data_IF_297700644314
#
_entry.id   IF_297700644314
#
_cell.length_a   1.000
_cell.length_b   1.000
_cell.length_c   1.000
_cell.angle_alpha   90.00
_cell.angle_beta   90.00
_cell.angle_gamma   90.00
#
_symmetry.space_group_name_H-M   'P 1'
#
loop_
_entity.id
_entity.type
_entity.pdbx_description
1 polymer ?
#
# COMPACT_ATOMS: atom_id res chain seq x y z
N UNK A 1 -30.74 12.73 21.45
CA UNK A 1 -29.88 12.57 22.74
C UNK A 1 -28.99 11.41 22.19
N UNK A 2 -27.61 12.40 22.25
CA UNK A 2 -26.64 12.12 21.70
C UNK A 2 -25.41 11.37 22.47
N UNK A 3 -25.57 10.45 22.73
CA UNK A 3 -24.24 9.46 23.39
C UNK A 3 -23.82 8.41 23.00
N UNK A 4 -24.02 8.38 21.61
CA UNK A 4 -23.19 7.63 20.25
C UNK A 4 -21.85 7.67 20.29
N UNK A 5 -21.67 8.87 19.94
CA UNK A 5 -20.10 9.36 19.14
C UNK A 5 -19.23 9.52 20.15
N UNK A 6 -19.23 9.61 21.90
CA UNK A 6 -18.41 9.95 22.43
C UNK A 6 -17.29 8.75 22.64
N UNK A 7 -17.79 7.61 22.82
CA UNK A 7 -17.23 6.37 22.81
C UNK A 7 -15.91 6.40 22.14
N UNK A 8 -16.55 6.48 20.61
CA UNK A 8 -15.39 5.92 20.05
C UNK A 8 -13.93 6.90 20.11
N UNK A 9 -14.35 8.03 20.53
CA UNK A 9 -12.73 8.65 20.80
C UNK A 9 -11.47 8.21 21.26
N UNK A 10 -11.97 7.37 21.98
CA UNK A 10 -11.14 6.81 23.42
C UNK A 10 -9.89 5.57 22.93
N UNK A 11 -10.46 4.73 21.64
CA UNK A 11 -10.12 3.33 21.03
C UNK A 11 -9.33 4.31 19.81
N UNK A 12 -9.23 4.98 19.09
CA UNK A 12 -8.35 5.25 18.01
C UNK A 12 -7.24 6.09 17.97
N UNK A 13 -6.28 6.08 18.62
CA UNK A 13 -4.79 6.72 18.99
C UNK A 13 -4.01 6.28 18.38
N UNK A 14 -4.19 6.18 16.99
CA UNK A 14 -2.98 6.18 15.61
C UNK A 14 -3.70 6.97 14.45
N UNK A 15 -3.20 7.97 14.36
CA UNK A 15 -3.42 8.80 12.96
C UNK A 15 -4.52 8.35 12.30
N UNK A 16 -5.63 7.72 12.57
CA UNK A 16 -7.24 8.16 11.56
C UNK A 16 -8.12 9.32 13.00
N UNK A 17 -8.06 10.43 12.36
CA UNK A 17 -9.09 10.60 13.00
C UNK A 17 -10.48 10.44 12.72
N UNK A 18 -11.25 9.94 13.40
CA UNK A 18 -12.83 9.98 13.19
C UNK A 18 -13.80 11.35 12.90
N UNK A 19 -14.33 11.16 11.68
CA UNK A 19 -15.35 12.61 12.05
C UNK A 19 -16.27 11.80 12.39
N UNK A 20 -17.36 12.03 13.40
CA UNK A 20 -19.39 11.23 13.77
C UNK A 20 -19.61 12.01 12.92
N UNK A 21 -20.60 11.19 12.38
CA UNK A 21 -21.51 11.75 11.64
C UNK A 21 -22.83 12.59 12.16
N UNK A 22 -22.73 13.54 12.32
CA UNK A 22 -23.82 14.60 13.19
C UNK A 22 -25.28 14.54 12.12
N UNK A 23 -26.03 13.46 12.66
CA UNK A 23 -27.06 13.50 11.40
C UNK A 23 -28.30 14.86 11.91
N UNK A 24 -27.50 15.85 11.90
CA UNK A 24 -28.59 16.94 11.96
C UNK A 24 -28.59 17.47 10.40
N UNK A 25 -30.01 17.48 9.86
CA UNK A 25 -30.08 17.85 8.24
C UNK A 25 -29.42 19.73 8.33
N UNK A 26 -28.15 19.61 8.10
CA UNK A 26 -27.76 21.09 7.53
C UNK A 26 -28.41 21.49 6.48
N UNK A 27 -29.20 22.86 6.44
CA UNK A 27 -29.79 23.27 5.33
C UNK A 27 -29.52 23.41 4.07
N UNK A 28 -28.23 23.68 4.02
CA UNK A 28 -27.02 24.25 3.00
C UNK A 28 -25.86 23.57 2.43
N UNK A 29 -26.24 22.42 1.97
CA UNK A 29 -25.21 21.53 1.56
C UNK A 29 -25.27 22.16 0.33
N UNK A 30 -24.62 22.96 -0.51
CA UNK A 30 -24.44 23.19 -1.78
C UNK A 30 -24.41 22.17 -2.80
N UNK A 31 -24.67 21.50 -3.74
CA UNK A 31 -24.59 20.55 -4.61
C UNK A 31 -23.00 19.54 -4.52
N UNK A 32 -22.53 18.81 -3.62
CA UNK A 32 -21.35 18.15 -3.48
C UNK A 32 -21.67 17.12 -4.84
N UNK A 33 -20.87 17.01 -5.43
CA UNK A 33 -20.47 16.07 -6.69
C UNK A 33 -20.00 14.72 -5.84
N UNK A 34 -21.21 13.92 -5.56
CA UNK A 34 -20.94 12.26 -4.58
C UNK A 34 -20.59 11.48 -5.24
N UNK A 35 -20.07 11.34 -6.73
CA UNK A 35 -19.89 10.36 -7.66
C UNK A 35 -18.40 9.42 -7.14
N UNK A 36 -18.42 8.19 -7.28
CA UNK A 36 -16.78 7.37 -6.94
C UNK A 36 -15.99 8.04 -7.96
N UNK A 37 -14.45 8.39 -7.46
CA UNK A 37 -13.39 8.39 -8.27
C UNK A 37 -12.81 7.14 -8.77
N UNK A 38 -13.48 7.44 -10.24
CA UNK A 38 -13.06 5.71 -11.34
C UNK A 38 -11.78 6.16 -11.33
N UNK A 39 -10.50 5.65 -10.91
CA UNK A 39 -9.00 5.82 -11.29
C UNK A 39 -9.19 5.01 -12.48
N UNK A 40 -9.02 5.52 -13.54
CA UNK A 40 -8.98 4.95 -15.16
C UNK A 40 -7.34 4.05 -14.57
N UNK A 41 -7.75 3.06 -14.72
CA UNK A 41 -6.78 1.79 -15.41
C UNK A 41 -6.36 2.06 -16.57
N UNK A 42 -4.71 1.94 -16.71
CA UNK A 42 -4.11 2.63 -17.58
C UNK A 42 -3.64 1.12 -18.50
N UNK A 43 -4.78 1.50 -19.27
CA UNK A 43 -4.83 0.45 -20.94
C UNK A 43 -3.71 1.32 -21.63
N UNK A 44 -2.31 0.96 -21.76
CA UNK A 44 -1.30 0.93 -23.00
C UNK A 44 -1.96 0.97 -24.13
N UNK A 45 -2.61 2.13 -25.16
CA UNK A 45 -2.56 1.77 -26.49
C UNK A 45 -1.28 2.82 -27.19
N UNK A 46 -0.52 2.04 -27.78
CA UNK A 46 0.62 2.97 -28.55
C UNK A 46 0.36 3.85 -29.56
N UNK A 47 0.44 4.84 -29.74
CA UNK A 47 0.12 5.64 -31.02
C UNK A 47 1.45 6.75 -31.06
N UNK A 48 2.27 6.35 -32.20
CA UNK A 48 3.35 6.96 -32.55
C UNK A 48 3.52 8.58 -32.60
N UNK A 49 4.18 9.20 -32.38
CA UNK A 49 4.58 10.40 -33.35
C UNK A 49 5.78 10.65 -32.50
N UNK A 50 7.26 11.28 -33.78
CA UNK A 50 8.30 11.38 -33.48
C UNK A 50 8.58 13.40 -33.17
N UNK A 51 8.92 13.35 -32.14
CA UNK A 51 10.74 14.23 -32.66
C UNK A 51 11.61 14.77 -31.43
N UNK A 52 13.01 14.49 -31.60
CA UNK A 52 13.81 15.28 -31.53
C UNK A 52 14.39 15.06 -29.88
N UNK A 53 15.84 14.64 -30.49
CA UNK A 53 16.94 14.49 -29.36
C UNK A 53 17.35 15.56 -28.66
N UNK A 54 17.74 14.87 -27.28
CA UNK A 54 18.45 15.35 -26.23
C UNK A 54 19.34 14.12 -25.65
N UNK A 55 20.81 14.13 -26.34
CA UNK A 55 21.76 13.20 -26.22
C UNK A 55 22.40 12.70 -24.43
N UNK A 56 22.23 11.75 -24.05
CA UNK A 56 23.48 11.58 -23.08
C UNK A 56 23.47 9.61 -23.16
N UNK A 57 24.91 9.69 -23.84
CA UNK A 57 25.52 8.68 -23.70
C UNK A 57 25.10 7.41 -22.69
N UNK A 58 25.04 5.97 -22.63
CA UNK A 58 25.59 4.99 -22.11
C UNK A 58 25.22 3.64 -22.86
N UNK A 59 25.81 3.40 -23.71
CA UNK A 59 26.30 2.26 -24.39
C UNK A 59 26.71 1.08 -23.66
N UNK A 60 26.08 -0.24 -22.97
CA UNK A 60 27.29 -1.04 -22.75
C UNK A 60 26.59 -2.32 -23.53
N UNK A 61 27.33 -2.61 -24.86
CA UNK A 61 27.37 -3.98 -25.19
C UNK A 61 26.74 -4.53 -25.83
N UNK A 62 26.38 -4.89 -27.31
CA UNK A 62 26.38 -5.65 -28.27
C UNK A 62 28.07 -6.06 -28.65
N UNK A 63 28.31 -7.46 -28.61
CA UNK A 63 29.32 -7.92 -28.55
C UNK A 63 29.01 -8.51 -30.32
N UNK A 64 29.84 -7.93 -30.92
CA UNK A 64 29.70 -9.00 -32.80
C UNK A 64 31.61 -8.57 -32.99
N UNK A 65 31.56 -10.28 -32.76
CA UNK A 65 32.57 -10.30 -33.25
C UNK A 65 33.27 -9.72 -34.61
N UNK A 66 34.40 -9.21 -35.09
CA UNK A 66 35.09 -8.93 -36.11
C UNK A 66 36.50 -8.91 -36.20
N UNK A 67 37.06 -10.26 -36.06
CA UNK A 67 38.37 -9.91 -35.51
C UNK A 67 39.12 -9.72 -36.53
N UNK A 68 40.24 -8.62 -35.83
CA UNK A 68 41.26 -7.82 -36.73
C UNK A 68 42.43 -9.15 -37.10
N UNK A 69 42.88 -9.59 -38.23
CA UNK A 69 43.62 -9.69 -38.40
C UNK A 69 45.10 -9.51 -37.89
N UNK A 70 45.19 -8.51 -37.75
CA UNK A 70 46.81 -8.48 -37.23
C UNK A 70 47.20 -7.94 -35.69
N UNK A 71 46.41 -8.57 -35.37
CA UNK A 71 46.55 -8.53 -33.85
C UNK A 71 47.45 -9.89 -33.34
N UNK A 72 48.96 -9.95 -33.23
CA UNK A 72 49.80 -11.07 -32.52
C UNK A 72 49.51 -10.83 -30.79
N UNK A 73 49.16 -11.90 -30.07
CA UNK A 73 48.98 -11.51 -28.56
C UNK A 73 50.95 -11.86 -28.68
N UNK A 74 51.14 -10.97 -27.84
CA UNK A 74 52.63 -10.80 -26.69
C UNK A 74 52.43 -11.97 -25.75
N UNK A 75 53.14 -13.23 -25.51
CA UNK A 75 53.11 -13.85 -24.59
C UNK A 75 53.73 -13.08 -23.34
N UNK A 76 52.79 -12.46 -22.69
CA UNK A 76 53.05 -12.15 -21.45
C UNK A 76 52.22 -12.38 -20.53
N UNK A 77 52.16 -13.28 -19.75
CA UNK A 77 51.68 -13.75 -18.41
C UNK A 77 51.97 -12.38 -17.30
N UNK A 78 50.85 -11.78 -17.20
CA UNK A 78 50.61 -11.37 -16.43
C UNK A 78 48.97 -11.42 -16.22
N UNK A 79 48.56 -12.57 -15.33
CA UNK A 79 47.01 -12.31 -15.02
C UNK A 79 46.97 -10.68 -13.62
N UNK A 80 46.30 -10.00 -14.29
CA UNK A 80 45.88 -8.68 -13.47
C UNK A 80 45.52 -9.38 -12.03
N UNK A 81 46.12 -8.94 -10.77
CA UNK A 81 45.52 -9.05 -9.29
C UNK A 81 44.36 -8.24 -9.29
N UNK A 82 44.44 -7.21 -10.51
CA UNK A 82 42.32 -6.15 -10.55
C UNK A 82 41.41 -7.29 -10.65
N UNK A 83 41.45 -8.43 -11.34
CA UNK A 83 40.68 -8.97 -12.02
C UNK A 83 40.19 -10.26 -10.44
N UNK A 84 41.24 -10.77 -9.56
CA UNK A 84 40.89 -11.39 -8.26
C UNK A 84 40.40 -10.62 -7.08
N UNK A 85 40.72 -9.45 -7.07
CA UNK A 85 40.02 -8.36 -6.03
C UNK A 85 39.21 -7.57 -6.44
N UNK A 86 38.52 -7.86 -7.55
CA UNK A 86 36.96 -7.60 -7.81
C UNK A 86 35.98 -8.81 -7.57
N UNK A 87 36.52 -9.74 -7.94
CA UNK A 87 35.92 -11.15 -7.36
C UNK A 87 35.67 -11.38 -5.77
N UNK A 88 36.60 -10.88 -5.14
CA UNK A 88 36.66 -11.05 -3.83
C UNK A 88 36.14 -9.49 -3.10
N UNK A 89 35.68 -8.34 -3.60
CA UNK A 89 34.59 -7.37 -3.31
C UNK A 89 33.53 -7.87 -3.60
N UNK A 90 33.37 -8.48 -5.05
CA UNK A 90 31.89 -9.06 -5.12
C UNK A 90 30.90 -10.19 -4.54
N UNK A 91 32.46 -10.93 -4.58
CA UNK A 91 31.54 -12.36 -3.15
C UNK A 91 31.09 -11.52 -1.83
N UNK A 92 32.44 -10.52 -0.96
CA UNK A 92 31.59 -10.08 0.07
C UNK A 92 30.56 -8.81 -0.02
N UNK A 93 30.47 -8.31 -1.16
CA UNK A 93 28.86 -7.60 -1.43
C UNK A 93 28.09 -8.56 -1.27
N UNK A 94 27.87 -9.30 -1.70
CA UNK A 94 26.84 -10.15 -2.34
C UNK A 94 26.79 -10.92 -1.07
N UNK A 95 27.40 -11.43 0.15
CA UNK A 95 27.73 -11.86 1.33
C UNK A 95 26.84 -10.97 2.74
N UNK A 96 27.60 -9.37 2.59
CA UNK A 96 26.98 -8.78 3.52
C UNK A 96 25.30 -8.27 2.81
N UNK A 97 24.97 -8.18 1.57
CA UNK A 97 23.57 -8.24 1.31
C UNK A 97 22.40 -9.26 1.79
N UNK A 98 22.99 -10.59 1.60
CA UNK A 98 22.53 -11.80 2.14
C UNK A 98 22.72 -11.73 3.77
N UNK A 99 23.42 -11.16 4.60
CA UNK A 99 23.24 -11.08 5.75
C UNK A 99 22.11 -9.97 6.03
N UNK A 100 22.24 -8.87 4.99
CA UNK A 100 21.26 -7.79 5.59
C UNK A 100 19.18 -8.15 5.40
N UNK A 101 19.57 -8.87 4.24
CA UNK A 101 18.12 -9.58 4.35
C UNK A 101 18.00 -10.50 5.10
N UNK A 102 18.31 -11.29 5.61
CA UNK A 102 18.28 -12.30 6.64
C UNK A 102 17.81 -11.57 7.79
N UNK A 103 19.10 -10.87 8.45
CA UNK A 103 18.31 -9.71 9.72
C UNK A 103 17.26 -8.48 9.39
N UNK A 104 16.73 -8.48 7.98
CA UNK A 104 15.73 -7.72 7.94
C UNK A 104 14.24 -9.01 8.08
N UNK A 105 14.50 -10.00 7.61
CA UNK A 105 13.81 -11.21 7.67
C UNK A 105 13.37 -11.33 8.92
N UNK A 106 14.28 -11.64 9.85
CA UNK A 106 14.19 -12.17 10.98
C UNK A 106 13.47 -10.89 11.87
N UNK A 107 13.69 -9.88 11.72
CA UNK A 107 12.90 -8.61 12.31
C UNK A 107 11.72 -8.97 12.05
N UNK A 108 11.17 -8.84 11.05
CA UNK A 108 9.85 -9.20 10.37
C UNK A 108 8.74 -10.38 11.10
N UNK A 109 10.07 -11.33 11.44
CA UNK A 109 9.18 -12.70 12.02
C UNK A 109 8.98 -12.51 13.53
N UNK A 110 10.01 -11.80 13.61
CA UNK A 110 9.76 -11.62 15.41
C UNK A 110 8.89 -10.46 15.90
N UNK A 111 8.29 -9.70 15.06
CA UNK A 111 7.60 -8.54 15.02
C UNK A 111 6.93 -8.57 13.94
N UNK A 112 6.16 -9.34 13.91
CA UNK A 112 4.92 -9.05 12.38
C UNK A 112 4.41 -7.83 12.50
N UNK A 113 3.50 -7.65 13.57
CA UNK A 113 2.46 -6.54 13.91
C UNK A 113 3.15 -5.32 13.41
N UNK A 114 4.26 -5.06 14.13
CA UNK A 114 5.30 -3.82 13.36
C UNK A 114 5.33 -3.71 12.11
N UNK A 115 5.89 -4.66 11.79
CA UNK A 115 6.88 -4.48 10.25
C UNK A 115 5.80 -4.46 9.19
N UNK A 116 4.52 -5.13 9.55
CA UNK A 116 3.90 -6.02 8.08
C UNK A 116 2.09 -5.54 8.80
N UNK A 117 2.01 -5.18 9.95
CA UNK A 117 0.26 -4.78 10.71
C UNK A 117 0.03 -5.95 10.92
N UNK A 118 0.48 -7.48 10.71
CA UNK A 118 -0.27 -8.72 11.06
C UNK A 118 0.19 -9.26 12.38
N UNK A 119 -0.85 -9.28 13.25
CA UNK A 119 -0.90 -10.18 14.16
C UNK A 119 0.13 -11.14 14.06
N UNK A 120 1.24 -11.72 14.97
CA UNK A 120 2.02 -12.84 15.51
C UNK A 120 0.93 -14.34 15.01
N UNK A 121 -0.44 -14.55 15.70
CA UNK A 121 -1.32 -15.86 15.32
C UNK A 121 -1.61 -15.58 14.20
N UNK A 122 -1.74 -14.62 13.03
CA UNK A 122 -2.64 -14.60 11.72
C UNK A 122 -1.72 -14.61 10.74
N UNK A 123 0.01 -15.06 11.53
CA UNK A 123 0.85 -14.85 9.96
C UNK A 123 0.48 -16.14 9.08
N UNK A 124 0.07 -16.91 9.36
CA UNK A 124 -1.05 -18.22 8.63
C UNK A 124 -1.58 -18.03 7.37
N UNK A 125 -2.30 -16.42 7.14
CA UNK A 125 -2.90 -15.94 6.64
C UNK A 125 -2.12 -15.55 5.15
N UNK A 126 -0.93 -15.21 5.51
CA UNK A 126 -0.18 -14.84 4.37
C UNK A 126 0.47 -16.32 3.68
N UNK A 127 0.43 -16.88 4.36
CA UNK A 127 1.12 -18.66 3.74
C UNK A 127 -0.48 -18.53 2.28
N UNK A 128 -1.37 -18.76 3.13
CA UNK A 128 -2.70 -18.85 1.79
C UNK A 128 -2.96 -18.10 1.37
N UNK A 129 -2.55 -16.42 1.53
CA UNK A 129 -2.22 -15.38 0.49
C UNK A 129 -1.02 -15.45 -0.69
N UNK A 130 0.14 -16.07 -0.26
CA UNK A 130 0.96 -16.71 -1.40
C UNK A 130 0.42 -17.72 -2.01
N UNK A 131 0.25 -18.89 -1.21
CA UNK A 131 -0.51 -19.67 -2.34
C UNK A 131 -1.86 -19.35 -3.68
N UNK A 132 -2.80 -18.55 -2.58
CA UNK A 132 -3.95 -18.52 -3.80
C UNK A 132 -3.61 -17.16 -4.84
N UNK A 133 -2.41 -16.51 -4.60
CA UNK A 133 -2.52 -15.42 -5.81
C UNK A 133 -0.54 -15.97 -6.66
N UNK A 134 -0.13 -17.13 -5.94
CA UNK A 134 0.78 -17.45 -6.74
C UNK A 134 1.92 -16.05 -6.74
N UNK A 135 1.94 -15.37 -5.26
CA UNK A 135 2.89 -14.28 -5.05
C UNK A 135 4.15 -14.91 -4.04
N UNK A 136 5.45 -15.06 -4.35
CA UNK A 136 6.49 -15.13 -3.32
C UNK A 136 5.92 -14.45 -2.20
N UNK A 137 6.63 -15.10 -0.79
CA UNK A 137 6.63 -14.55 0.18
C UNK A 137 7.34 -13.29 0.79
N UNK A 138 8.29 -12.90 0.01
CA UNK A 138 9.75 -11.98 -0.05
C UNK A 138 8.65 -10.33 -0.75
N UNK A 139 7.66 -10.46 -1.51
CA UNK A 139 7.00 -9.98 -2.35
C UNK A 139 5.78 -8.85 -1.19
N UNK A 140 4.92 -10.44 -0.61
CA UNK A 140 4.05 -9.91 0.16
C UNK A 140 4.60 -9.05 0.98
N UNK A 141 5.76 -9.38 1.89
CA UNK A 141 6.48 -8.67 2.95
C UNK A 141 7.14 -7.27 2.59
N UNK A 142 7.51 -7.03 1.07
CA UNK A 142 7.86 -5.84 0.55
C UNK A 142 6.40 -4.72 0.56
N UNK A 143 5.73 -5.20 0.57
CA UNK A 143 4.00 -5.02 0.14
C UNK A 143 3.78 -4.22 1.33
N UNK A 144 3.60 -5.25 2.43
CA UNK A 144 3.13 -4.84 3.55
C UNK A 144 3.62 -3.87 4.72
N UNK A 145 4.78 -4.21 4.23
CA UNK A 145 5.73 -3.03 5.21
C UNK A 145 6.23 -1.69 4.15
N UNK A 146 5.71 -1.65 3.02
CA UNK A 146 5.51 -0.24 2.39
C UNK A 146 4.05 0.49 2.96
N UNK A 147 3.00 -0.64 2.76
CA UNK A 147 1.52 -0.16 3.80
C UNK A 147 1.53 0.02 5.01
N UNK A 148 2.81 -0.69 5.97
CA UNK A 148 2.56 -0.41 7.48
C UNK A 148 3.56 0.80 7.62
N UNK A 149 4.28 0.83 7.06
CA UNK A 149 5.67 1.95 7.34
C UNK A 149 6.06 3.21 6.22
N UNK A 150 5.24 3.01 5.22
CA UNK A 150 5.64 4.30 4.50
C UNK A 150 6.97 4.54 4.04
N UNK A 151 7.35 3.32 4.16
CA UNK A 151 8.87 3.55 4.08
C UNK A 151 9.09 3.95 2.70
N UNK A 152 10.74 4.59 2.29
CA UNK A 152 11.14 4.99 0.85
C UNK A 152 11.15 3.64 0.04
N UNK A 153 11.71 3.91 -1.60
CA UNK A 153 11.82 2.50 -2.51
C UNK A 153 12.94 2.37 -1.93
N UNK A 154 14.01 3.46 -1.61
CA UNK A 154 15.25 2.97 -1.22
C UNK A 154 15.79 2.54 -0.21
N UNK A 155 14.96 2.91 1.28
CA UNK A 155 14.82 1.93 2.29
C UNK A 155 14.75 0.54 2.22
N UNK A 156 13.67 0.43 1.62
CA UNK A 156 12.87 -0.90 1.02
C UNK A 156 14.06 -1.83 0.26
N UNK A 157 15.09 -1.38 -0.40
CA UNK A 157 15.71 -1.91 -1.63
C UNK A 157 17.08 -2.21 -0.42
N UNK A 158 17.61 -1.63 0.61
CA UNK A 158 18.31 -1.60 1.40
C UNK A 158 17.86 -2.68 2.31
N UNK A 159 16.92 -2.62 2.73
CA UNK A 159 16.30 -3.54 3.37
C UNK A 159 16.05 -5.15 3.22
N UNK A 160 15.46 -5.33 1.89
CA UNK A 160 15.33 -6.25 1.08
C UNK A 160 16.35 -6.43 -0.06
N UNK A 161 17.44 -6.07 0.34
CA UNK A 161 18.96 -6.64 -0.85
C UNK A 161 18.41 -6.74 -2.05
N UNK A 162 17.42 -5.85 -2.55
CA UNK A 162 17.41 -5.78 -4.12
C UNK A 162 17.58 -4.29 -4.54
N UNK A 163 17.51 -4.01 -6.17
CA UNK A 163 17.08 -2.96 -6.74
C UNK A 163 15.89 -2.10 -6.25
N UNK A 164 16.34 -0.70 -6.62
CA UNK A 164 14.78 0.12 -6.52
C UNK A 164 13.72 -0.22 -7.10
N UNK A 165 14.26 -0.70 -8.84
CA UNK A 165 13.33 -0.97 -9.38
C UNK A 165 12.47 -2.38 -9.42
N UNK A 166 13.07 -2.99 -8.78
CA UNK A 166 12.73 -4.50 -8.20
C UNK A 166 11.62 -4.06 -6.98
N UNK A 167 11.83 -3.02 -6.14
CA UNK A 167 10.90 -2.79 -4.85
C UNK A 167 9.67 -2.28 -5.81
N UNK A 168 9.69 -1.09 -6.99
CA UNK A 168 8.57 -0.86 -7.40
C UNK A 168 8.00 -1.96 -8.16
N UNK A 169 8.69 -2.57 -8.98
CA UNK A 169 7.68 -4.07 -9.70
C UNK A 169 6.93 -4.22 -8.35
N UNK A 170 7.88 -5.31 -7.12
CA UNK A 170 7.33 -5.74 -6.34
C UNK A 170 5.92 -4.99 -5.98
N UNK A 171 5.79 -3.80 -5.60
CA UNK A 171 4.43 -3.43 -5.00
C UNK A 171 3.62 -3.18 -6.17
N UNK A 172 3.56 -2.64 -7.08
CA UNK A 172 3.02 -2.29 -8.47
C UNK A 172 2.19 -3.53 -8.88
N UNK A 173 3.03 -4.29 -9.69
CA UNK A 173 2.03 -6.25 -9.87
C UNK A 173 1.30 -6.76 -8.46
N UNK A 174 2.11 -6.32 -7.58
CA UNK A 174 0.80 -7.38 -6.49
C UNK A 174 0.16 -6.92 -5.48
N UNK A 175 0.50 -5.20 -5.93
CA UNK A 175 -0.84 -4.66 -4.64
C UNK A 175 -2.16 -5.01 -4.74
N UNK A 176 -2.77 -4.97 -5.95
CA UNK A 176 -3.82 -5.59 -6.54
C UNK A 176 -4.25 -6.94 -6.51
N UNK A 177 -3.40 -7.74 -6.54
CA UNK A 177 -3.68 -9.36 -6.04
C UNK A 177 -3.91 -9.55 -4.64
N UNK A 178 -3.20 -8.68 -3.58
CA UNK A 178 -3.04 -8.69 -2.35
C UNK A 178 -4.47 -8.15 -1.96
N UNK A 179 -4.97 -7.11 -2.59
CA UNK A 179 -5.71 -6.61 -2.47
C UNK A 179 -6.96 -7.57 -2.18
N UNK A 180 -7.18 -8.03 -3.35
CA UNK A 180 -7.88 -8.82 -3.58
C UNK A 180 -8.74 -10.23 -2.96
N UNK A 181 -7.10 -10.64 -2.41
CA UNK A 181 -7.46 -11.84 -1.41
C UNK A 181 -7.80 -11.04 -0.37
N UNK A 182 -7.58 -10.32 -0.01
CA UNK A 182 -7.59 -9.54 1.46
C UNK A 182 -9.23 -8.47 1.57
N UNK A 183 -10.06 -8.67 0.59
CA UNK A 183 -11.14 -8.48 0.45
C UNK A 183 -12.20 -9.05 0.55
N UNK A 184 -11.66 -10.51 0.29
CA UNK A 184 -12.52 -11.39 1.09
C UNK A 184 -12.67 -11.70 2.32
N UNK A 185 -11.84 -11.13 3.25
CA UNK A 185 -12.56 -11.02 4.45
C UNK A 185 -12.99 -9.88 5.39
N UNK A 186 -13.44 -8.87 3.78
CA UNK A 186 -14.66 -7.86 4.32
C UNK A 186 -16.03 -8.92 3.81
N UNK A 187 -16.98 -8.58 5.04
CA UNK A 187 -18.45 -9.45 5.25
C UNK A 187 -18.92 -9.22 6.13
N UNK A 188 -20.42 -9.22 5.35
CA UNK A 188 -21.37 -8.58 7.19
C UNK A 188 -21.27 -10.16 7.70
N UNK A 189 -21.24 -10.20 8.75
CA UNK A 189 -21.40 -11.50 9.76
C UNK A 189 -22.63 -11.54 10.06
N UNK A 190 -23.02 -12.75 10.17
CA UNK A 190 -24.45 -13.04 10.97
C UNK A 190 -24.98 -12.42 12.62
N UNK A 191 -25.76 -12.13 12.59
CA UNK A 191 -26.54 -11.66 13.40
C UNK A 191 -25.88 -12.34 14.96
N UNK A 192 -26.48 -13.62 15.05
CA UNK A 192 -25.68 -14.62 16.21
C UNK A 192 -24.36 -14.26 16.53
N UNK A 193 -23.48 -14.49 15.23
CA UNK A 193 -22.25 -14.11 15.71
C UNK A 193 -21.54 -12.59 15.99
N UNK A 194 -22.02 -12.10 15.54
CA UNK A 194 -22.12 -10.63 16.14
C UNK A 194 -22.84 -10.27 17.63
N UNK A 195 -23.46 -11.19 18.14
CA UNK A 195 -24.16 -10.62 19.33
C UNK A 195 -23.25 -11.73 20.27
N UNK A 196 -22.92 -12.57 20.30
CA UNK A 196 -21.54 -13.57 21.14
C UNK A 196 -20.39 -12.53 20.98
N UNK A 197 -19.84 -11.80 20.11
CA UNK A 197 -18.56 -11.20 20.17
C UNK A 197 -18.66 -9.95 20.98
N UNK A 198 -20.14 -9.18 20.97
CA UNK A 198 -20.06 -7.87 21.57
C UNK A 198 -19.73 -7.92 22.90
N UNK A 199 -18.72 -6.54 22.51
CA UNK A 199 -18.02 -5.97 24.01
C UNK A 199 -18.49 -6.04 25.23
N UNK A 200 -18.08 -6.10 26.45
CA UNK A 200 -19.19 -6.07 27.59
C UNK A 200 -19.79 -4.24 27.62
N UNK A 201 -18.78 -3.25 27.26
CA UNK A 201 -19.30 -1.91 27.25
C UNK A 201 -20.45 -1.79 26.36
N UNK A 202 -20.84 -2.60 25.16
CA UNK A 202 -22.15 -2.23 24.53
C UNK A 202 -23.37 -3.40 25.01
N UNK A 203 -22.83 -4.43 25.62
CA UNK A 203 -24.06 -5.16 26.02
C UNK A 203 -25.23 -4.87 26.84
N UNK A 204 -24.61 -3.60 27.77
CA UNK A 204 -25.54 -2.57 28.32
C UNK A 204 -26.51 -1.69 27.74
N UNK A 205 -25.83 -1.47 26.86
CA UNK A 205 -26.89 0.14 26.60
C UNK A 205 -27.15 -0.14 24.89
N UNK A 206 -25.88 -0.63 23.91
CA UNK A 206 -26.05 -0.94 22.93
C UNK A 206 -25.73 -2.03 22.15
N UNK A 207 -26.67 -3.20 22.85
CA UNK A 207 -26.86 -4.40 22.39
C UNK A 207 -27.30 -4.68 21.32
N UNK A 208 -28.34 -3.81 20.55
CA UNK A 208 -29.04 -3.84 19.48
C UNK A 208 -28.00 -3.19 18.15
N UNK A 209 -26.64 -2.61 18.58
CA UNK A 209 -26.11 -2.40 17.10
C UNK A 209 -25.46 -3.21 16.68
N UNK A 210 -25.98 -2.84 15.33
CA UNK A 210 -25.18 -4.57 14.36
C UNK A 210 -23.83 -3.48 13.51
N UNK A 211 -24.07 -2.09 13.26
CA UNK A 211 -22.46 -1.51 12.82
C UNK A 211 -22.17 -0.29 13.51
N UNK A 212 -21.30 -0.30 13.30
CA UNK A 212 -21.08 1.19 13.64
C UNK A 212 -19.97 2.12 12.25
N UNK A 213 -20.77 2.94 11.97
CA UNK A 213 -19.92 3.51 10.44
C UNK A 213 -19.30 4.87 11.14
N UNK A 214 -18.37 5.14 10.32
CA UNK A 214 -17.87 6.12 10.32
C UNK A 214 -17.01 6.06 8.66
N UNK A 215 -16.55 7.68 8.37
CA UNK A 215 -15.84 8.02 7.33
C UNK A 215 -14.27 8.18 7.62
N UNK A 216 -13.55 7.92 7.37
CA UNK A 216 -11.80 8.57 7.25
C UNK A 216 -11.27 8.83 5.66
N UNK A 217 -10.27 9.57 6.04
CA UNK A 217 -9.58 10.23 4.58
C UNK A 217 -8.36 9.96 4.39
N UNK A 218 -7.66 9.77 3.38
CA UNK A 218 -6.31 9.59 3.30
C UNK A 218 -5.98 10.87 2.43
N UNK A 219 -4.99 11.40 2.61
CA UNK A 219 -4.16 12.39 2.02
C UNK A 219 -3.44 11.78 1.02
N UNK A 220 -3.71 12.89 -0.22
CA UNK A 220 -3.56 12.25 -1.49
C UNK A 220 -2.44 13.45 -1.77
N UNK A 221 -1.35 13.01 -3.12
CA UNK A 221 -0.52 14.21 -3.27
C UNK A 221 -1.94 15.14 -4.33
N UNK A 222 -1.55 16.74 -4.56
CA UNK A 222 -2.00 17.59 -5.15
C UNK A 222 -2.39 17.05 -6.36
N UNK A 223 -3.06 16.76 -7.27
CA UNK A 223 -4.15 16.67 -8.23
C UNK A 223 -3.56 17.61 -9.34
N UNK A 224 -2.49 17.30 -10.84
CA UNK A 224 -2.44 18.34 -11.61
C UNK A 224 -3.86 18.92 -12.36
N UNK A 225 -4.94 18.54 -12.09
CA UNK A 225 -5.90 18.75 -12.65
C UNK A 225 -6.79 19.43 -11.82
N UNK A 226 -7.07 20.94 -12.35
CA UNK A 226 -8.28 21.88 -10.95
C UNK A 226 -9.62 20.85 -11.05
N UNK A 227 -10.20 20.54 -11.65
CA UNK A 227 -11.36 20.17 -11.23
C UNK A 227 -11.11 18.86 -10.09
N UNK A 228 -10.10 17.93 -10.35
CA UNK A 228 -9.76 16.72 -9.83
C UNK A 228 -9.23 17.66 -8.17
N UNK A 229 -8.42 18.62 -8.16
CA UNK A 229 -8.32 19.31 -6.84
C UNK A 229 -9.26 19.67 -6.48
N UNK A 230 -10.16 20.46 -6.91
CA UNK A 230 -11.35 20.54 -6.26
C UNK A 230 -12.48 19.80 -5.76
N UNK A 231 -12.65 18.85 -6.44
CA UNK A 231 -13.17 17.50 -5.96
C UNK A 231 -12.37 16.88 -4.52
N UNK A 232 -10.98 16.63 -4.63
CA UNK A 232 -10.30 16.06 -3.55
C UNK A 232 -10.33 17.17 -2.37
N UNK A 233 -10.64 18.20 -2.64
CA UNK A 233 -10.14 19.13 -1.24
C UNK A 233 -10.71 19.18 -0.24
N UNK A 234 -10.30 18.38 0.97
CA UNK A 234 -10.66 18.38 2.29
C UNK A 234 -11.19 20.03 2.89
N UNK A 235 -11.59 20.39 3.85
CA UNK A 235 -11.82 21.17 3.99
C UNK A 235 -11.75 21.23 5.63
N UNK A 236 -11.79 20.17 5.93
CA UNK A 236 -11.17 19.71 7.74
C UNK A 236 -9.97 19.34 7.56
N UNK A 237 -9.12 18.47 6.94
CA UNK A 237 -7.56 18.36 6.56
C UNK A 237 -6.77 19.55 5.96
N UNK A 238 -7.48 20.64 5.15
CA UNK A 238 -6.67 21.58 4.24
C UNK A 238 -5.53 20.84 3.41
N UNK A 239 -6.02 19.91 3.01
CA UNK A 239 -5.36 19.33 1.83
C UNK A 239 -5.86 18.54 0.81
N UNK A 240 -5.42 18.04 -0.17
CA UNK A 240 -5.82 17.25 -1.12
C UNK A 240 -6.39 15.33 -0.57
N UNK A 241 -7.78 15.23 -0.35
CA UNK A 241 -7.86 14.00 0.24
C UNK A 241 -9.02 12.79 -0.67
N UNK A 242 -8.86 11.33 -0.24
CA UNK A 242 -9.48 10.45 -0.75
C UNK A 242 -10.05 10.08 0.64
N UNK A 243 -11.95 9.98 0.66
CA UNK A 243 -12.85 9.59 1.77
C UNK A 243 -13.21 8.32 1.30
N UNK A 244 -13.07 7.72 2.56
CA UNK A 244 -13.83 6.02 2.36
C UNK A 244 -14.86 6.01 3.76
N UNK A 245 -15.59 5.24 3.48
CA UNK A 245 -16.65 5.05 4.39
C UNK A 245 -16.27 4.07 4.60
N UNK A 246 -16.41 3.24 6.10
CA UNK A 246 -16.24 2.06 6.88
C UNK A 246 -17.31 1.92 7.62
N UNK A 247 -17.56 0.72 7.45
CA UNK A 247 -18.93 -0.09 8.31
C UNK A 247 -18.08 -1.32 9.54
N UNK A 248 -17.96 -1.03 10.27
CA UNK A 248 -17.55 -2.15 11.43
C UNK A 248 -18.62 -2.41 12.46
N UNK A 249 -18.90 -3.54 12.86
CA UNK A 249 -18.99 -4.40 14.01
C UNK A 249 -18.92 -4.13 15.33
N UNK A 250 -19.63 -3.76 16.54
CA UNK A 250 -19.03 -2.83 17.67
C UNK A 250 -17.88 -4.27 18.34
N UNK A 251 -17.15 -5.44 17.39
CA UNK A 251 -16.10 -5.80 18.00
C UNK A 251 -15.14 -5.52 16.97
N UNK A 252 -15.13 -5.29 16.35
CA UNK A 252 -14.32 -4.27 15.53
C UNK A 252 -13.74 -5.01 14.07
N UNK A 253 -14.74 -6.06 13.81
CA UNK A 253 -14.45 -6.23 12.46
C UNK A 253 -15.43 -5.68 11.40
N UNK A 254 -14.50 -4.93 10.58
CA UNK A 254 -14.74 -4.47 9.43
C UNK A 254 -15.72 -5.31 8.45
N UNK A 255 -16.69 -5.01 8.48
CA UNK A 255 -17.71 -5.87 7.42
C UNK A 255 -18.46 -4.63 5.76
N UNK A 256 -17.89 -3.69 5.94
CA UNK A 256 -17.84 -2.67 4.46
C UNK A 256 -16.96 -1.78 4.34
N UNK A 257 -16.26 -1.49 3.49
CA UNK A 257 -15.71 -0.54 2.63
C UNK A 257 -16.23 0.23 0.97
N UNK A 258 -16.45 1.23 1.27
CA UNK A 258 -17.14 1.94 0.13
C UNK A 258 -15.76 2.04 -1.05
N UNK A 259 -16.43 2.64 -2.07
CA UNK A 259 -15.44 3.12 -3.17
C UNK A 259 -14.81 4.61 -2.70
N UNK A 260 -13.73 5.09 -3.22
CA UNK A 260 -12.93 6.18 -2.87
C UNK A 260 -14.03 7.70 -3.25
N UNK A 261 -14.05 8.83 -2.26
CA UNK A 261 -15.07 10.03 -3.36
C UNK A 261 -14.03 10.72 -2.40
N UNK A 262 -14.42 11.87 -3.59
CA UNK A 262 -13.60 13.16 -3.15
C UNK A 262 -13.36 13.31 -2.01
N UNK A 263 -12.25 13.92 -1.17
CA UNK A 263 -12.75 14.64 0.30
C UNK A 263 -13.55 16.18 0.61
N UNK A 264 -13.47 16.14 -0.40
CA UNK A 264 -15.37 17.79 -0.30
C UNK A 264 -16.60 16.47 -0.09
N UNK A 265 -16.75 15.70 -0.74
CA UNK A 265 -17.94 14.85 -0.35
C UNK A 265 -18.16 14.93 1.26
N UNK A 266 -19.61 15.00 1.06
CA UNK A 266 -20.05 14.90 2.70
C UNK A 266 -20.17 13.86 3.39
N UNK A 267 -19.88 13.29 4.19
CA UNK A 267 -20.29 12.28 5.50
C UNK A 267 -21.92 11.38 4.79
N UNK A 268 -22.66 12.45 5.23
CA UNK A 268 -24.13 12.28 4.94
C UNK A 268 -24.37 11.75 3.65
N UNK A 269 -23.93 12.52 2.43
CA UNK A 269 -24.03 11.89 1.22
C UNK A 269 -22.94 11.27 0.77
N UNK A 270 -22.65 10.33 1.43
CA UNK A 270 -21.65 9.29 0.85
C UNK A 270 -22.48 7.94 1.50
N UNK A 271 -23.48 8.43 2.94
CA UNK A 271 -23.82 7.61 3.06
C UNK A 271 -24.98 6.67 2.67
N UNK A 272 -25.99 8.31 2.25
CA UNK A 272 -27.11 8.30 1.50
C UNK A 272 -27.17 7.28 -0.14
N UNK A 273 -25.93 7.21 -0.74
CA UNK A 273 -25.86 6.41 -1.91
C UNK A 273 -25.40 4.93 -1.75
#
# INVERSE_FOLDING_TARGET
MDVGCQTMKRITKNKFRSVGVNVAPSVNDAETNTDPITVPSSTSSAEESATEESKSSNSIYSLTDRADPTYQPSDGTFASSSSVENLESDFLNAQMLKQALNLTLMFIENNPKLYLGVDPSNMTILKELSKFSNIQMLHIYVVLRKIRLNESNELLSDAFSCSKSTICRAINDNLVPISEFLSTFIFWPSRELCKRNVPLAFRANYSNVEAVIDCFEIEIEKPGDSEMQSLTWSDYYKCNTVKFLVSSSPCGFINFISLGYGGRASDLSIVEK
#
